data_IF_747988134481
#
_entry.id   IF_747988134481
#
_cell.length_a   1.000
_cell.length_b   1.000
_cell.length_c   1.000
_cell.angle_alpha   90.00
_cell.angle_beta   90.00
_cell.angle_gamma   90.00
#
_symmetry.space_group_name_H-M   'P 1'
#
loop_
_entity.id
_entity.type
_entity.pdbx_description
1 polymer ?
#
# COMPACT_ATOMS: atom_id res chain seq x y z
N UNK A 1 11.47 -14.46 20.08
CA UNK A 1 12.04 -12.85 19.44
C UNK A 1 12.71 -12.35 17.76
N UNK A 2 11.54 -12.90 17.39
CA UNK A 2 11.89 -12.52 15.62
C UNK A 2 12.30 -11.12 15.26
N UNK A 3 13.79 -10.76 15.47
CA UNK A 3 14.15 -9.80 14.47
C UNK A 3 13.89 -9.99 13.38
N UNK A 4 13.07 -10.23 12.26
CA UNK A 4 13.43 -9.75 11.43
C UNK A 4 12.36 -8.61 10.39
N UNK A 5 13.24 -7.78 10.94
CA UNK A 5 12.87 -5.89 10.22
C UNK A 5 13.98 -6.01 9.21
N UNK A 6 14.17 -7.27 8.20
CA UNK A 6 14.60 -7.12 6.89
C UNK A 6 13.71 -6.19 6.17
N UNK A 7 14.23 -5.27 6.40
CA UNK A 7 13.67 -3.87 5.09
C UNK A 7 13.15 -5.21 3.87
N UNK A 8 11.85 -5.00 4.04
CA UNK A 8 10.77 -5.25 2.68
C UNK A 8 11.85 -4.62 1.41
N UNK A 9 12.12 -4.89 0.50
CA UNK A 9 13.00 -4.52 -1.02
C UNK A 9 11.38 -4.25 -1.92
N UNK A 10 11.63 -3.62 -2.82
CA UNK A 10 10.85 -3.68 -3.96
C UNK A 10 10.62 -4.89 -4.72
N UNK A 11 11.47 -6.03 -4.77
CA UNK A 11 11.12 -7.40 -5.35
C UNK A 11 10.15 -7.79 -4.07
N UNK A 12 10.45 -7.71 -3.27
CA UNK A 12 9.04 -8.00 -2.34
C UNK A 12 7.83 -7.88 -2.49
N UNK A 13 7.76 -6.42 -2.34
CA UNK A 13 6.47 -5.72 -2.84
C UNK A 13 5.87 -6.14 -3.65
N UNK A 14 6.28 -6.36 -4.81
CA UNK A 14 6.59 -6.52 -6.51
C UNK A 14 5.78 -7.81 -6.58
N UNK A 15 6.63 -8.38 -5.42
CA UNK A 15 5.78 -10.29 -4.98
C UNK A 15 4.58 -10.44 -5.02
N UNK A 16 4.58 -9.93 -3.85
CA UNK A 16 2.99 -9.96 -3.25
C UNK A 16 1.65 -8.88 -3.64
N UNK A 17 2.15 -7.70 -5.01
CA UNK A 17 1.16 -7.41 -5.36
C UNK A 17 0.36 -8.42 -6.39
N UNK A 18 1.74 -8.98 -7.42
CA UNK A 18 1.36 -9.68 -8.19
C UNK A 18 1.02 -11.69 -8.24
N UNK A 19 2.09 -11.71 -7.06
CA UNK A 19 2.16 -13.69 -6.93
C UNK A 19 1.62 -13.83 -5.90
N UNK A 20 0.63 -14.71 -5.54
CA UNK A 20 0.16 -15.84 -4.53
C UNK A 20 1.69 -16.55 -3.41
N UNK A 21 0.93 -16.24 -2.13
CA UNK A 21 2.05 -16.77 -1.31
C UNK A 21 1.92 -17.59 -0.11
N UNK A 22 2.43 -18.38 0.10
CA UNK A 22 2.08 -19.43 0.87
C UNK A 22 2.74 -18.97 2.30
N UNK A 23 1.62 -18.57 3.26
CA UNK A 23 1.61 -18.22 4.71
C UNK A 23 1.79 -18.92 5.87
N UNK A 24 2.81 -19.17 6.81
CA UNK A 24 2.65 -20.28 7.43
C UNK A 24 3.47 -20.10 8.84
N UNK A 25 2.39 -19.97 10.07
CA UNK A 25 2.46 -19.54 11.50
C UNK A 25 2.73 -21.07 12.16
N UNK A 26 3.39 -20.70 12.91
CA UNK A 26 3.12 -21.72 14.43
C UNK A 26 2.52 -21.04 15.12
N UNK A 27 1.64 -21.77 15.48
CA UNK A 27 0.37 -21.13 17.14
C UNK A 27 1.11 -22.26 18.39
N UNK A 28 1.48 -21.30 19.46
CA UNK A 28 1.88 -22.20 20.24
C UNK A 28 0.37 -22.07 21.32
N UNK A 29 0.07 -23.30 21.98
CA UNK A 29 -1.14 -23.07 22.87
C UNK A 29 -0.68 -23.78 24.36
N UNK A 30 -1.15 -22.64 25.22
CA UNK A 30 -0.39 -23.56 26.78
C UNK A 30 -1.62 -23.89 27.07
N UNK A 31 -1.82 -25.55 27.21
CA UNK A 31 -2.47 -26.14 27.98
C UNK A 31 -2.54 -26.03 28.94
N UNK A 32 -3.88 -26.02 30.64
CA UNK A 32 -3.78 -25.76 31.78
C UNK A 32 -2.94 -26.87 32.56
N UNK A 33 -2.51 -27.97 31.80
CA UNK A 33 -1.49 -28.81 32.77
C UNK A 33 -0.01 -28.74 32.35
N UNK A 34 0.21 -27.67 31.82
CA UNK A 34 1.69 -26.61 31.76
C UNK A 34 2.12 -27.17 30.40
N UNK A 35 1.75 -28.09 29.56
CA UNK A 35 1.96 -28.75 28.54
C UNK A 35 1.92 -27.30 27.46
N UNK A 36 2.94 -27.11 26.63
CA UNK A 36 3.28 -26.24 25.66
C UNK A 36 3.06 -27.21 24.07
N UNK A 37 2.64 -26.55 23.13
CA UNK A 37 2.27 -27.82 21.51
C UNK A 37 1.67 -26.60 20.80
N UNK A 38 3.02 -26.51 19.56
CA UNK A 38 2.94 -26.26 18.50
C UNK A 38 1.68 -26.91 17.66
N UNK A 39 1.36 -25.77 17.01
CA UNK A 39 0.45 -25.92 15.81
C UNK A 39 0.90 -25.45 14.21
N UNK A 40 1.46 -26.37 13.16
CA UNK A 40 2.00 -25.32 12.08
C UNK A 40 0.54 -24.53 11.53
N UNK A 41 0.17 -23.57 11.07
CA UNK A 41 -0.99 -23.41 10.40
C UNK A 41 -0.62 -22.87 9.17
N UNK A 42 -0.95 -23.06 7.80
CA UNK A 42 -0.22 -23.13 6.69
C UNK A 42 -1.69 -22.80 5.79
N UNK A 43 -1.91 -21.42 5.15
CA UNK A 43 -2.53 -20.87 4.37
C UNK A 43 -1.96 -20.05 2.88
N UNK A 44 -2.44 -20.51 2.03
CA UNK A 44 -2.38 -20.01 0.75
C UNK A 44 -3.13 -18.36 0.33
N UNK A 45 -2.46 -17.14 0.63
CA UNK A 45 -3.02 -15.82 0.38
C UNK A 45 -2.90 -15.83 -1.22
N UNK A 46 -3.81 -14.72 -1.99
CA UNK A 46 -3.53 -14.61 -3.09
C UNK A 46 -2.67 -13.40 -3.48
N UNK A 47 -2.72 -12.90 -4.60
CA UNK A 47 -1.91 -11.54 -4.88
C UNK A 47 -2.61 -10.70 -4.41
N UNK A 48 -2.11 -9.39 -3.38
CA UNK A 48 -2.70 -7.97 -3.12
C UNK A 48 -3.69 -7.81 -4.39
N UNK A 49 -3.47 -7.53 -5.59
CA UNK A 49 -4.38 -7.71 -7.21
C UNK A 49 -5.59 -8.15 -7.11
N UNK A 50 -5.26 -9.81 -6.98
CA UNK A 50 -6.40 -10.76 -6.73
C UNK A 50 -7.12 -10.27 -5.51
N UNK A 51 -6.86 -10.07 -4.34
CA UNK A 51 -8.20 -9.75 -3.26
C UNK A 51 -8.26 -8.17 -3.60
N UNK A 52 -7.64 -7.20 -3.99
CA UNK A 52 -8.46 -6.23 -4.15
C UNK A 52 -9.62 -6.04 -5.26
N UNK A 53 -9.69 -7.38 -6.40
CA UNK A 53 -10.07 -6.99 -7.20
C UNK A 53 -11.77 -7.85 -6.25
N UNK A 54 -11.34 -9.08 -5.36
CA UNK A 54 -12.68 -10.07 -4.92
C UNK A 54 -13.16 -8.79 -3.94
N UNK A 55 -12.61 -8.45 -3.29
CA UNK A 55 -12.87 -6.97 -2.23
C UNK A 55 -13.77 -5.75 -2.55
N UNK A 56 -12.93 -5.44 -3.72
CA UNK A 56 -14.09 -4.38 -4.62
C UNK A 56 -15.57 -4.84 -5.03
N UNK A 57 -15.38 -6.30 -5.69
CA UNK A 57 -16.41 -6.53 -6.25
C UNK A 57 -17.93 -6.81 -4.99
N UNK A 58 -17.55 -7.65 -3.58
CA UNK A 58 -18.08 -7.56 -2.64
C UNK A 58 -19.10 -6.34 -1.66
N UNK A 59 -17.92 -5.34 -2.19
CA UNK A 59 -18.20 -4.01 -2.04
C UNK A 59 -19.63 -3.42 -2.32
N UNK A 60 -19.55 -3.54 -3.74
CA UNK A 60 -20.70 -3.40 -4.14
C UNK A 60 -22.18 -3.70 -5.04
N UNK A 61 -21.79 -5.08 -4.15
CA UNK A 61 -23.23 -5.83 -4.13
C UNK A 61 -24.24 -5.93 -2.84
N UNK A 62 -23.99 -5.21 -1.81
CA UNK A 62 -24.29 -5.34 -0.47
C UNK A 62 -25.27 -4.26 0.31
N UNK A 63 -26.79 -4.00 -1.05
CA UNK A 63 -27.50 -4.02 0.92
C UNK A 63 -28.35 -5.46 0.79
N UNK A 64 -27.99 -5.56 1.49
CA UNK A 64 -28.29 -7.02 1.29
C UNK A 64 -27.70 -7.85 2.88
N UNK A 65 -29.27 -7.90 3.97
CA UNK A 65 -28.57 -8.53 5.31
C UNK A 65 -28.06 -9.82 5.01
N UNK A 66 -27.40 -9.90 6.59
CA UNK A 66 -27.12 -11.08 7.25
C UNK A 66 -25.20 -10.84 6.64
N UNK A 67 -24.64 -11.52 8.35
CA UNK A 67 -24.82 -12.00 9.68
C UNK A 67 -22.78 -11.11 9.79
N UNK A 68 -23.37 -10.96 10.88
CA UNK A 68 -22.61 -11.31 12.38
C UNK A 68 -21.22 -11.20 11.90
N UNK A 69 -20.68 -9.95 11.32
CA UNK A 69 -19.52 -9.18 11.97
C UNK A 69 -19.63 -7.23 12.29
N UNK A 70 -19.10 -7.60 13.82
CA UNK A 70 -19.00 -5.79 14.01
C UNK A 70 -18.39 -5.14 13.17
N UNK A 71 -19.49 -3.80 12.62
CA UNK A 71 -19.22 -2.93 11.82
C UNK A 71 -18.84 -2.40 12.48
N UNK A 72 -17.09 -2.23 12.63
CA UNK A 72 -16.08 -1.77 12.74
C UNK A 72 -16.43 -0.67 11.41
N UNK A 73 -17.07 0.52 11.51
CA UNK A 73 -17.16 1.64 10.75
C UNK A 73 -15.97 2.21 10.49
N UNK A 74 -15.38 1.36 8.98
CA UNK A 74 -13.95 1.24 8.33
C UNK A 74 -14.32 2.69 7.71
N UNK A 75 -13.43 3.71 8.03
CA UNK A 75 -13.19 5.34 8.03
C UNK A 75 -13.20 5.06 6.34
N UNK A 76 -14.17 5.72 5.21
CA UNK A 76 -14.21 5.58 4.03
C UNK A 76 -12.69 6.07 3.64
N UNK A 77 -12.01 5.09 2.96
CA UNK A 77 -10.75 5.47 2.07
C UNK A 77 -11.58 6.71 1.18
N UNK A 78 -10.56 7.49 0.47
CA UNK A 78 -11.00 8.72 -0.43
C UNK A 78 -10.81 7.85 -1.82
N UNK A 79 -9.98 6.79 -1.77
CA UNK A 79 -9.82 5.96 -2.67
C UNK A 79 -10.20 4.40 -2.44
N UNK A 80 -11.43 3.74 -3.49
CA UNK A 80 -11.62 2.28 -3.42
C UNK A 80 -10.91 1.28 -3.63
N UNK A 81 -10.69 -0.22 -3.33
CA UNK A 81 -10.36 -1.03 -4.00
C UNK A 81 -9.40 -0.72 -5.88
N UNK A 82 -10.90 -0.28 -6.63
CA UNK A 82 -11.33 -0.25 -8.00
C UNK A 82 -10.07 0.92 -8.53
N UNK A 83 -10.44 1.72 -7.24
CA UNK A 83 -9.60 3.57 -7.75
C UNK A 83 -8.09 3.23 -7.98
N UNK A 84 -7.67 2.54 -6.67
CA UNK A 84 -5.88 1.78 -6.68
C UNK A 84 -5.32 1.21 -7.98
N UNK A 85 -6.36 0.47 -8.30
CA UNK A 85 -6.01 -0.90 -9.60
C UNK A 85 -6.42 0.55 -10.25
N UNK A 86 -6.94 1.41 -10.97
CA UNK A 86 -6.80 1.92 -11.90
C UNK A 86 -5.89 2.97 -12.27
N UNK A 87 -5.43 3.80 -10.88
CA UNK A 87 -3.84 4.39 -10.73
C UNK A 87 -2.89 3.09 -11.34
N UNK A 88 -2.70 2.16 -10.58
CA UNK A 88 -1.64 0.95 -10.79
C UNK A 88 -1.78 0.90 -12.63
N UNK A 89 -2.59 0.57 -12.90
CA UNK A 89 -2.87 0.29 -14.10
C UNK A 89 -2.51 1.55 -15.15
N UNK A 90 -2.83 2.39 -14.94
CA UNK A 90 -2.59 4.11 -15.28
C UNK A 90 -0.36 4.57 -15.29
N UNK A 91 -0.74 3.90 -14.28
CA UNK A 91 1.13 4.95 -13.78
C UNK A 91 1.82 3.87 -13.99
N UNK A 92 1.83 2.44 -13.91
CA UNK A 92 2.92 1.71 -14.68
C UNK A 92 2.33 1.34 -16.24
N UNK A 93 1.65 1.63 -16.90
CA UNK A 93 1.43 2.10 -18.13
C UNK A 93 2.17 3.48 -18.86
N UNK A 94 2.34 3.90 -18.20
CA UNK A 94 3.05 5.37 -18.34
C UNK A 94 4.16 4.90 -18.13
N UNK A 95 4.84 4.72 -17.19
CA UNK A 95 6.43 4.22 -16.78
C UNK A 95 7.26 3.22 -17.95
N UNK A 96 6.18 2.29 -18.19
CA UNK A 96 7.03 1.02 -18.94
C UNK A 96 7.08 2.12 -20.04
N UNK A 97 6.02 2.59 -21.00
CA UNK A 97 6.46 3.36 -21.84
C UNK A 97 7.50 4.03 -21.93
N UNK A 98 7.60 4.72 -20.87
CA UNK A 98 8.54 6.29 -20.61
C UNK A 98 10.06 5.32 -20.58
N UNK A 99 10.52 4.21 -20.12
CA UNK A 99 11.76 3.24 -20.18
C UNK A 99 11.41 2.59 -21.79
N UNK A 100 10.81 3.03 -22.60
CA UNK A 100 10.62 2.10 -23.47
C UNK A 100 10.64 0.89 -23.59
N UNK A 101 9.65 0.25 -22.69
CA UNK A 101 9.34 -1.13 -22.79
C UNK A 101 7.84 -1.26 -23.60
N UNK A 102 7.31 -2.48 -24.00
CA UNK A 102 6.38 -2.60 -24.67
C UNK A 102 5.19 -2.89 -23.61
N UNK A 103 3.84 -2.67 -23.84
CA UNK A 103 3.08 -3.06 -22.61
C UNK A 103 2.58 -4.40 -22.98
N UNK A 104 2.23 -5.39 -22.00
CA UNK A 104 1.86 -6.37 -21.97
C UNK A 104 0.64 -6.63 -22.18
N UNK A 105 0.00 -7.69 -23.23
CA UNK A 105 -1.77 -8.19 -23.54
C UNK A 105 -2.07 -8.85 -21.93
N UNK A 106 -3.37 -7.96 -21.63
CA UNK A 106 -4.13 -9.32 -20.90
C UNK A 106 -4.00 -10.67 -21.38
N UNK A 107 -4.36 -11.78 -19.85
CA UNK A 107 -4.27 -12.63 -20.33
C UNK A 107 -5.99 -13.17 -20.31
N UNK A 108 -5.69 -14.07 -22.20
CA UNK A 108 -7.54 -14.76 -22.11
C UNK A 108 -7.35 -16.28 -21.63
N UNK A 109 -8.64 -16.40 -21.79
CA UNK A 109 -9.00 -18.12 -21.14
C UNK A 109 -10.10 -18.58 -21.80
N UNK A 110 -9.91 -18.70 -23.30
CA UNK A 110 -11.15 -18.26 -24.64
C UNK A 110 -11.55 -17.35 -24.14
N UNK A 111 -12.76 -16.96 -24.51
CA UNK A 111 -13.35 -15.51 -24.92
C UNK A 111 -13.44 -14.61 -23.32
N UNK A 112 -12.86 -15.39 -21.98
CA UNK A 112 -12.66 -14.84 -21.24
C UNK A 112 -11.33 -13.71 -20.23
N UNK A 113 -11.60 -12.91 -20.05
CA UNK A 113 -10.25 -11.68 -19.73
C UNK A 113 -9.88 -12.44 -18.10
N UNK A 114 -8.57 -13.03 -18.05
CA UNK A 114 -8.43 -13.47 -16.78
C UNK A 114 -8.21 -12.11 -15.79
N UNK A 115 -9.40 -11.88 -15.05
CA UNK A 115 -9.33 -10.83 -14.16
C UNK A 115 -7.62 -10.99 -13.47
N UNK A 116 -7.44 -9.35 -13.37
CA UNK A 116 -6.38 -8.59 -12.66
C UNK A 116 -4.92 -9.16 -13.34
N UNK A 117 -4.89 -10.07 -14.60
CA UNK A 117 -4.24 -10.11 -15.18
C UNK A 117 -2.94 -9.24 -16.13
N UNK A 118 -3.67 -8.35 -16.32
CA UNK A 118 -3.08 -7.42 -16.56
C UNK A 118 -1.87 -6.28 -16.32
N UNK A 119 -2.87 -6.37 -14.93
CA UNK A 119 -2.22 -5.41 -13.63
C UNK A 119 -1.11 -5.85 -13.29
N UNK A 120 -0.74 -6.95 -13.01
CA UNK A 120 0.06 -8.27 -12.81
C UNK A 120 0.86 -8.14 -13.73
N UNK A 121 0.75 -8.19 -14.98
CA UNK A 121 2.05 -8.17 -15.77
C UNK A 121 2.81 -6.76 -16.19
N UNK A 122 1.81 -5.63 -15.85
CA UNK A 122 2.23 -4.56 -16.00
C UNK A 122 3.21 -4.00 -15.12
N UNK A 123 2.60 -4.21 -13.37
CA UNK A 123 3.58 -3.98 -12.24
C UNK A 123 4.89 -5.59 -12.12
N UNK A 124 5.13 -6.37 -12.90
CA UNK A 124 6.54 -7.54 -13.68
C UNK A 124 7.11 -6.74 -14.53
N UNK A 125 6.99 -6.35 -15.67
CA UNK A 125 7.87 -5.80 -16.91
C UNK A 125 8.03 -4.60 -16.04
N UNK A 126 7.69 -4.09 -15.52
CA UNK A 126 7.80 -2.52 -14.76
C UNK A 126 9.06 -2.70 -14.02
N UNK A 127 8.44 -3.55 -13.09
CA UNK A 127 9.97 -4.25 -12.23
C UNK A 127 10.85 -4.35 -13.19
N UNK A 128 10.55 -5.70 -13.96
CA UNK A 128 11.74 -5.66 -14.92
C UNK A 128 12.66 -5.02 -15.87
N UNK A 129 12.01 -3.85 -16.17
CA UNK A 129 12.34 -2.27 -16.62
C UNK A 129 13.51 -1.77 -15.72
N UNK A 130 13.23 -1.68 -14.29
CA UNK A 130 13.35 -0.47 -13.41
C UNK A 130 15.30 -0.79 -13.64
N UNK A 131 15.67 -1.29 -13.60
CA UNK A 131 17.00 -1.77 -14.02
C UNK A 131 17.85 -0.57 -15.40
N UNK A 132 17.22 -0.55 -16.00
CA UNK A 132 16.81 0.66 -17.29
C UNK A 132 16.76 1.99 -16.93
N UNK A 133 16.24 2.32 -15.33
CA UNK A 133 15.83 3.99 -14.75
C UNK A 133 16.75 4.16 -14.70
N UNK A 134 17.16 5.66 -14.91
CA UNK A 134 17.99 6.63 -14.52
C UNK A 134 18.38 6.42 -12.97
N UNK A 135 19.38 6.24 -12.85
CA UNK A 135 19.66 6.48 -11.51
C UNK A 135 20.79 7.24 -10.31
N UNK A 136 20.45 8.26 -9.42
CA UNK A 136 21.22 9.11 -8.89
C UNK A 136 22.33 8.41 -7.92
N UNK A 137 23.18 9.03 -7.74
CA UNK A 137 24.49 8.09 -6.59
C UNK A 137 23.37 8.13 -5.04
N UNK A 138 22.44 8.89 -4.96
CA UNK A 138 22.30 9.09 -3.65
C UNK A 138 21.51 8.01 -3.26
N UNK A 139 22.08 7.34 -1.34
CA UNK A 139 21.81 6.28 -1.18
C UNK A 139 20.43 6.05 -0.42
N UNK A 140 19.79 7.54 -0.46
CA UNK A 140 18.29 7.73 -0.16
C UNK A 140 17.91 8.63 -1.35
N UNK A 141 16.61 8.47 -1.57
CA UNK A 141 15.38 9.02 -2.30
C UNK A 141 15.19 10.43 -1.36
N UNK A 142 15.66 11.77 -2.06
CA UNK A 142 15.08 13.07 -1.70
C UNK A 142 13.91 13.82 -2.54
N UNK A 143 13.29 14.22 -1.97
CA UNK A 143 12.02 15.02 -2.92
C UNK A 143 12.63 16.45 -3.34
N UNK A 144 12.86 16.62 -4.32
CA UNK A 144 12.75 17.94 -4.55
C UNK A 144 11.76 18.85 -4.99
N UNK A 145 11.48 19.70 -5.06
CA UNK A 145 10.43 20.79 -5.28
C UNK A 145 10.24 21.37 -6.64
N UNK A 146 11.53 21.37 -7.37
CA UNK A 146 11.66 22.11 -8.55
C UNK A 146 11.61 20.40 -9.45
N UNK A 147 12.29 19.41 -9.37
CA UNK A 147 12.38 18.52 -10.24
C UNK A 147 11.26 17.32 -9.69
N UNK A 148 10.63 17.12 -8.84
CA UNK A 148 9.64 16.59 -8.47
C UNK A 148 10.14 14.57 -7.42
N UNK A 149 11.89 14.57 -8.39
CA UNK A 149 11.97 13.13 -7.59
C UNK A 149 13.67 13.36 -8.19
N UNK A 150 14.51 12.97 -7.16
CA UNK A 150 15.97 12.65 -7.56
C UNK A 150 16.78 11.85 -8.83
N UNK A 151 15.61 10.91 -9.05
CA UNK A 151 15.78 9.62 -10.64
C UNK A 151 14.50 9.25 -10.78
N UNK A 152 13.94 8.39 -12.00
CA UNK A 152 13.26 8.02 -12.18
C UNK A 152 13.40 6.72 -11.43
N UNK A 153 14.24 5.85 -10.87
CA UNK A 153 14.34 4.65 -10.12
C UNK A 153 13.40 5.15 -9.05
N UNK A 154 13.97 5.93 -7.89
CA UNK A 154 13.66 6.56 -7.09
C UNK A 154 11.87 6.63 -6.88
N UNK A 155 11.43 7.15 -7.97
CA UNK A 155 10.15 7.67 -8.09
C UNK A 155 9.41 6.00 -8.57
N UNK A 156 9.79 5.12 -9.20
CA UNK A 156 9.09 4.00 -9.30
C UNK A 156 9.04 3.27 -7.89
N UNK A 157 10.18 3.16 -7.55
CA UNK A 157 10.57 2.22 -6.03
C UNK A 157 9.07 3.29 -5.10
N UNK A 158 9.26 4.29 -4.71
CA UNK A 158 8.42 4.97 -4.03
C UNK A 158 6.76 4.71 -4.25
N UNK A 159 6.88 4.71 -5.87
CA UNK A 159 5.02 4.59 -6.20
C UNK A 159 4.69 2.45 -6.24
N UNK A 160 5.90 1.88 -6.14
CA UNK A 160 5.59 0.70 -5.74
C UNK A 160 5.13 0.58 -4.48
N UNK A 161 5.70 1.27 -3.74
CA UNK A 161 6.09 0.77 -1.69
C UNK A 161 4.09 1.53 -1.77
N UNK A 162 4.10 2.40 -2.44
CA UNK A 162 2.97 3.33 -2.10
C UNK A 162 1.58 2.64 -2.57
N UNK A 163 1.77 1.75 -3.36
CA UNK A 163 0.78 1.06 -4.19
C UNK A 163 0.61 -0.43 -3.16
N UNK A 164 1.91 -1.02 -2.63
CA UNK A 164 1.57 -2.28 -1.72
C UNK A 164 1.17 -1.64 -0.65
N UNK A 165 1.60 -0.78 0.26
CA UNK A 165 0.95 -0.28 1.28
C UNK A 165 -0.31 0.14 1.48
N UNK A 166 -0.86 0.74 0.33
CA UNK A 166 -2.39 1.10 0.14
C UNK A 166 -3.20 -0.25 0.00
N UNK A 167 -2.55 -1.14 -0.82
CA UNK A 167 -3.24 -2.26 -1.05
C UNK A 167 -3.04 -3.40 0.08
N UNK A 168 -2.11 -3.24 1.38
CA UNK A 168 -2.93 -3.73 2.61
C UNK A 168 -3.77 -3.20 3.62
N UNK A 169 -3.28 -1.84 3.41
CA UNK A 169 -4.41 -1.81 4.73
C UNK A 169 -5.83 -1.60 3.90
N UNK A 170 -6.23 -1.35 2.49
CA UNK A 170 -7.41 -1.44 1.99
C UNK A 170 -7.98 -2.59 2.52
N UNK A 171 -7.28 -3.89 2.24
CA UNK A 171 -7.27 -5.34 2.68
C UNK A 171 -7.76 -5.30 4.17
N UNK A 172 -7.23 -4.83 5.04
CA UNK A 172 -7.19 -5.16 6.28
C UNK A 172 -5.69 -5.98 7.01
N UNK A 173 -4.43 -5.99 6.27
CA UNK A 173 -3.38 -6.63 6.45
C UNK A 173 -2.58 -5.74 7.33
N UNK A 174 -2.92 -4.86 7.20
CA UNK A 174 -2.29 -3.47 8.08
C UNK A 174 -3.21 -2.97 8.72
N UNK A 175 -2.81 -1.91 10.29
CA UNK A 175 -3.72 -1.91 11.06
C UNK A 175 -4.01 -0.48 10.20
N UNK A 176 -5.37 -0.26 10.22
CA UNK A 176 -6.40 0.76 9.46
C UNK A 176 -5.61 2.01 10.11
N UNK A 177 -4.52 2.59 9.34
CA UNK A 177 -4.16 3.99 9.30
C UNK A 177 -4.58 4.75 10.04
N UNK A 178 -3.98 5.52 10.76
CA UNK A 178 -4.91 6.41 12.02
C UNK A 178 -4.97 7.42 11.08
N UNK A 179 -5.92 8.44 10.62
CA UNK A 179 -6.17 9.09 9.66
C UNK A 179 -6.70 10.74 10.40
N UNK A 180 -5.48 10.96 10.88
CA UNK A 180 -5.81 12.23 11.37
C UNK A 180 -6.51 13.48 10.26
N UNK A 181 -7.10 14.59 10.68
CA UNK A 181 -8.06 15.11 10.12
C UNK A 181 -7.15 16.43 9.07
N UNK A 182 -5.67 16.15 9.19
CA UNK A 182 -4.64 17.07 9.21
C UNK A 182 -4.07 17.48 7.61
N UNK A 183 -3.93 18.67 7.16
CA UNK A 183 -3.28 18.72 6.04
C UNK A 183 -1.95 18.28 5.68
N UNK A 184 -2.14 17.67 4.67
CA UNK A 184 -0.45 17.60 4.16
C UNK A 184 0.01 18.72 4.39
N UNK A 185 1.68 18.60 4.17
CA UNK A 185 2.66 19.84 4.57
C UNK A 185 3.09 19.90 2.94
N UNK A 186 2.68 18.83 1.81
CA UNK A 186 3.34 19.25 0.93
C UNK A 186 2.30 19.76 -0.25
N UNK A 187 1.07 19.39 0.01
CA UNK A 187 -0.31 19.86 -1.02
C UNK A 187 -1.16 20.61 -0.28
N UNK A 188 -0.96 21.04 1.13
CA UNK A 188 -1.93 21.77 2.07
C UNK A 188 -3.78 20.52 1.64
N UNK A 189 -3.92 19.71 1.12
CA UNK A 189 -4.94 19.31 1.31
C UNK A 189 -5.05 18.09 2.52
N UNK A 190 -6.56 17.95 2.96
CA UNK A 190 -6.80 17.41 3.87
C UNK A 190 -6.65 15.85 3.36
N UNK A 191 -5.98 14.68 4.06
CA UNK A 191 -6.01 13.30 4.03
C UNK A 191 -4.68 12.83 4.00
N UNK A 192 -4.23 12.86 5.11
CA UNK A 192 -2.83 12.13 5.53
C UNK A 192 -3.55 10.68 6.40
N UNK A 193 -2.82 9.76 5.93
CA UNK A 193 -2.99 8.83 6.21
C UNK A 193 -1.67 8.29 6.83
N UNK A 194 -1.80 7.80 8.25
CA UNK A 194 -0.58 7.65 8.92
C UNK A 194 -0.78 6.43 9.62
N UNK A 195 0.35 5.43 9.90
CA UNK A 195 1.14 4.20 10.66
C UNK A 195 1.86 4.84 11.30
N UNK A 196 1.18 4.58 12.83
CA UNK A 196 2.26 5.35 13.59
C UNK A 196 3.31 3.98 14.35
N UNK A 197 2.86 2.59 13.95
CA UNK A 197 3.66 1.50 14.22
C UNK A 197 4.64 1.04 13.04
N UNK A 198 4.59 1.88 11.93
CA UNK A 198 5.11 1.58 10.94
C UNK A 198 6.14 2.60 10.80
N UNK A 199 6.29 3.78 11.55
CA UNK A 199 6.97 5.14 11.26
C UNK A 199 6.25 5.82 9.75
N UNK A 200 5.03 5.59 8.93
CA UNK A 200 4.90 6.16 7.67
C UNK A 200 3.54 6.92 7.71
N UNK A 201 3.86 7.90 7.10
CA UNK A 201 2.42 8.65 6.58
C UNK A 201 2.83 8.78 5.56
N UNK A 202 1.24 8.92 4.62
CA UNK A 202 0.81 9.90 3.10
C UNK A 202 -0.23 10.91 2.79
N UNK A 203 0.10 11.31 1.78
CA UNK A 203 -0.90 12.03 1.64
C UNK A 203 -2.13 11.20 0.53
N UNK A 204 -3.20 11.41 0.81
CA UNK A 204 -4.53 10.85 -0.10
C UNK A 204 -4.70 11.31 -1.32
N UNK A 205 -4.24 12.48 -1.52
CA UNK A 205 -4.69 13.45 -2.51
C UNK A 205 -2.87 13.49 -3.52
N UNK A 206 -2.10 13.84 -2.92
CA UNK A 206 -0.83 13.60 -3.72
C UNK A 206 0.54 12.75 -3.05
N UNK A 207 1.35 12.62 -4.19
CA UNK A 207 2.32 11.45 -3.79
C UNK A 207 3.07 11.89 -2.58
N UNK A 208 2.94 12.35 -1.56
CA UNK A 208 3.79 12.09 -0.63
C UNK A 208 3.40 11.73 0.64
N UNK A 209 5.00 11.12 0.88
CA UNK A 209 5.28 10.32 2.03
C UNK A 209 5.99 10.40 2.75
N UNK A 210 5.73 9.85 3.95
CA UNK A 210 6.71 10.41 4.80
C UNK A 210 6.77 9.39 5.55
N UNK A 211 8.47 8.95 5.70
CA UNK A 211 8.68 8.00 6.62
C UNK A 211 10.17 8.17 7.04
N UNK A 212 11.16 7.61 7.93
CA UNK A 212 12.26 7.69 8.80
C UNK A 212 12.45 9.13 9.22
N UNK A 213 13.18 10.48 8.88
CA UNK A 213 13.20 11.51 9.82
C UNK A 213 11.59 12.11 9.17
N UNK A 214 11.79 12.24 8.04
CA UNK A 214 10.13 13.03 7.60
C UNK A 214 9.09 12.77 8.45
N UNK A 215 9.22 11.41 8.85
CA UNK A 215 7.58 10.83 9.94
C UNK A 215 7.83 11.73 10.84
N UNK A 216 9.04 11.95 11.65
CA UNK A 216 9.14 12.62 12.89
C UNK A 216 8.29 14.33 12.71
N UNK A 217 8.91 14.79 11.36
CA UNK A 217 8.39 16.14 11.05
C UNK A 217 7.08 16.44 10.69
N UNK A 218 6.50 15.03 10.41
CA UNK A 218 4.89 14.97 10.15
C UNK A 218 4.23 14.50 11.07
N UNK A 219 4.82 13.91 12.33
CA UNK A 219 3.97 14.01 13.83
C UNK A 219 3.91 15.24 13.94
N UNK A 220 5.14 16.29 14.42
CA UNK A 220 5.66 17.37 14.56
C UNK A 220 4.06 18.60 14.27
N UNK A 221 3.88 18.17 12.46
CA UNK A 221 3.08 19.25 11.31
C UNK A 221 1.59 18.78 12.97
N UNK A 222 1.33 17.42 12.36
CA UNK A 222 -0.34 16.81 12.84
C UNK A 222 -0.63 17.55 14.49
N UNK A 223 0.89 17.47 15.22
CA UNK A 223 0.53 17.80 16.60
C UNK A 223 -0.10 19.19 16.80
N UNK A 224 0.42 20.06 15.97
CA UNK A 224 0.71 21.74 15.78
C UNK A 224 -0.57 21.72 15.46
N UNK A 225 -1.03 21.09 14.43
CA UNK A 225 -2.47 21.58 13.91
C UNK A 225 -3.45 21.34 14.45
N UNK A 226 -3.60 19.99 15.44
CA UNK A 226 -4.42 19.53 16.08
C UNK A 226 -4.28 20.76 17.45
N UNK A 227 -3.53 20.84 18.12
CA UNK A 227 -2.89 22.26 19.16
C UNK A 227 -3.94 23.22 18.32
N UNK A 228 -3.90 23.89 17.19
CA UNK A 228 -4.58 25.23 16.77
C UNK A 228 -6.11 24.87 16.58
N UNK A 229 -6.16 23.89 16.10
CA UNK A 229 -7.89 23.20 15.76
C UNK A 229 -8.46 23.77 17.07
N UNK A 230 -7.77 22.98 18.46
CA UNK A 230 -8.57 23.20 20.30
C UNK A 230 -8.69 24.06 20.81
N UNK A 231 -8.21 25.29 19.95
CA UNK A 231 -7.87 26.51 20.74
C UNK A 231 -9.07 27.40 19.78
N UNK A 232 -9.25 27.10 18.12
CA UNK A 232 -10.12 27.53 17.75
C UNK A 232 -11.69 26.81 17.94
N UNK A 233 -11.93 25.66 18.80
CA UNK A 233 -13.22 25.44 19.54
C UNK A 233 -13.25 25.81 20.50
N UNK A 234 -12.34 26.71 21.43
CA UNK A 234 -12.99 27.12 23.08
C UNK A 234 -13.59 28.16 22.53
N UNK A 235 -13.39 29.16 21.25
CA UNK A 235 -14.04 30.76 21.16
C UNK A 235 -15.42 30.39 20.50
#
# INVERSE_FOLDING_TARGET
>A
MTTLNTELDVHDMVRELTESYEHREVFTFDAPSGTAWQVPHGFRVGSLIDQLLTFGADSSGGAGSHAGSVAHSQPALPLGPFDLLAEIDRMAAGWITYLGGQLPAARWVGTRRVRGSLEKAKLRRLHALMPQAQHCRALRWSWDPETEWCCSWHCIEFLLSGWWHRARVLLGWDPGAYRPYNTCPTCNHKGLVVDPEAEFGSCSHCPATYAGADWRLLLLHIRVENDLTREDSKS
#
